data_IF_196641374963
#
_entry.id   IF_196641374963
#
_cell.length_a   1.000
_cell.length_b   1.000
_cell.length_c   1.000
_cell.angle_alpha   90.00
_cell.angle_beta   90.00
_cell.angle_gamma   90.00
#
_symmetry.space_group_name_H-M   'P 1'
#
loop_
_entity.id
_entity.type
_entity.pdbx_description
1 polymer ?
#
# COMPACT_ATOMS: atom_id res chain seq x y z
N UNK A 1 -7.04 8.94 0.20
CA UNK A 1 -8.29 7.54 0.48
C UNK A 1 -6.97 6.28 0.23
N UNK A 2 -7.31 5.50 1.49
CA UNK A 2 -6.10 4.61 1.04
C UNK A 2 -7.60 3.08 1.09
N UNK A 3 -6.69 1.53 0.55
CA UNK A 3 -7.74 0.77 0.99
C UNK A 3 -6.19 -0.54 0.66
N UNK A 4 -6.51 -1.87 1.70
CA UNK A 4 -5.34 -3.17 1.83
C UNK A 4 -6.31 -4.10 2.17
N UNK A 5 -5.62 -5.19 2.36
CA UNK A 5 -5.57 -6.43 3.38
C UNK A 5 -5.71 -5.88 4.48
N UNK A 6 -6.47 -7.20 5.63
CA UNK A 6 -5.53 -7.43 6.65
C UNK A 6 -4.12 -8.20 6.77
N UNK A 7 -4.20 -8.38 8.10
CA UNK A 7 -2.02 -8.72 8.20
C UNK A 7 -2.43 -10.42 7.97
N UNK A 8 -3.05 -10.98 7.69
CA UNK A 8 -3.01 -12.39 7.09
C UNK A 8 -3.57 -12.45 5.10
N UNK A 9 -3.52 -11.36 4.97
CA UNK A 9 -3.52 -10.84 3.17
C UNK A 9 -5.01 -11.11 2.92
N UNK A 10 -6.43 -10.92 3.52
CA UNK A 10 -7.67 -11.26 3.13
C UNK A 10 -7.75 -9.48 3.33
N UNK A 11 -8.80 -9.81 1.81
CA UNK A 11 -9.79 -8.24 1.92
C UNK A 11 -11.01 -8.82 2.37
N UNK A 12 -11.71 -8.11 3.23
CA UNK A 12 -13.35 -7.33 3.50
C UNK A 12 -14.24 -7.80 2.54
N UNK A 13 -13.65 -8.15 1.51
CA UNK A 13 -14.85 -8.13 -0.07
C UNK A 13 -15.11 -9.38 -0.02
N UNK A 14 -16.61 -9.11 -0.41
CA UNK A 14 -17.42 -10.66 -1.10
C UNK A 14 -16.44 -11.43 -2.24
N UNK A 15 -15.83 -10.72 -2.75
CA UNK A 15 -15.47 -11.83 -3.85
C UNK A 15 -13.90 -11.86 -3.70
N UNK A 16 -12.88 -11.85 -2.40
CA UNK A 16 -12.12 -12.45 -2.27
C UNK A 16 -12.38 -14.32 -1.33
N UNK A 17 -11.82 -14.78 -1.80
CA UNK A 17 -11.80 -15.76 -1.56
C UNK A 17 -10.07 -16.62 -1.16
N UNK A 18 -9.21 -15.95 -1.42
CA UNK A 18 -8.34 -16.78 -0.52
C UNK A 18 -8.55 -16.76 1.19
N UNK A 19 -8.35 -18.07 1.39
CA UNK A 19 -8.09 -18.90 2.21
C UNK A 19 -7.14 -18.79 3.88
N UNK A 20 -7.51 -17.57 3.79
CA UNK A 20 -6.99 -16.75 4.99
C UNK A 20 -8.33 -16.26 5.89
N UNK A 21 -7.77 -16.36 7.37
CA UNK A 21 -8.52 -15.38 8.06
C UNK A 21 -9.85 -14.02 7.95
N UNK A 22 -10.40 -13.68 7.98
CA UNK A 22 -11.41 -12.27 7.88
C UNK A 22 -10.58 -11.69 9.91
N UNK A 23 -10.27 -10.63 9.46
CA UNK A 23 -10.58 -9.97 11.19
C UNK A 23 -11.49 -9.30 10.87
N UNK A 24 -12.55 -9.30 12.24
CA UNK A 24 -13.99 -8.71 12.54
C UNK A 24 -13.89 -7.17 12.75
N UNK A 25 -12.52 -6.90 13.17
CA UNK A 25 -11.85 -5.41 14.19
C UNK A 25 -11.13 -4.68 13.10
N UNK A 26 -10.90 -5.20 11.54
CA UNK A 26 -10.21 -4.68 10.76
C UNK A 26 -10.96 -4.19 9.39
N UNK A 27 -11.59 -3.35 9.07
CA UNK A 27 -12.16 -2.77 7.80
C UNK A 27 -11.16 -2.66 6.54
N UNK A 28 -9.86 -2.38 6.73
CA UNK A 28 -8.95 -2.27 5.33
C UNK A 28 -9.13 -1.00 4.88
N UNK A 29 -9.95 0.06 5.42
CA UNK A 29 -10.03 1.44 4.24
C UNK A 29 -9.71 2.66 5.41
N UNK A 30 -9.17 3.46 4.63
CA UNK A 30 -9.35 4.97 5.60
C UNK A 30 -9.07 6.05 4.33
N UNK A 31 -9.62 7.15 4.88
CA UNK A 31 -9.39 8.57 4.23
C UNK A 31 -9.17 9.71 5.13
N UNK A 32 -8.37 10.42 4.81
CA UNK A 32 -7.66 11.91 5.32
C UNK A 32 -7.45 13.13 3.99
N UNK A 33 -7.84 14.13 4.45
CA UNK A 33 -7.20 15.39 3.81
C UNK A 33 -5.95 15.72 4.30
N UNK A 34 -5.34 15.93 2.88
CA UNK A 34 -3.50 16.73 3.40
C UNK A 34 -3.36 18.25 4.37
N UNK A 35 -2.50 18.17 4.91
CA UNK A 35 -2.51 19.29 5.41
C UNK A 35 -2.38 20.51 4.97
N UNK A 36 -1.74 21.94 5.41
CA UNK A 36 -1.25 22.84 4.56
C UNK A 36 -0.49 23.23 4.46
N UNK A 37 0.81 21.97 4.64
CA UNK A 37 1.98 21.44 4.52
C UNK A 37 2.35 20.68 3.45
N UNK A 38 0.57 20.07 2.65
CA UNK A 38 0.98 18.61 2.38
C UNK A 38 0.85 17.27 2.66
N UNK A 39 1.10 17.48 3.68
CA UNK A 39 1.55 16.10 4.90
C UNK A 39 0.06 15.03 5.21
N UNK A 40 -0.05 13.98 5.14
CA UNK A 40 -1.01 13.11 5.32
C UNK A 40 -0.36 12.08 6.54
N UNK A 41 -1.12 11.43 7.52
CA UNK A 41 -0.72 10.45 8.10
C UNK A 41 -2.01 9.24 8.18
N UNK A 42 -1.89 8.35 7.92
CA UNK A 42 -2.78 6.67 8.55
C UNK A 42 -2.21 6.15 9.77
N UNK A 43 -2.84 5.28 10.53
CA UNK A 43 -2.30 4.48 11.90
C UNK A 43 -3.20 2.93 11.13
N UNK A 44 -2.30 2.00 10.45
CA UNK A 44 -3.42 1.11 10.15
C UNK A 44 -2.43 -0.30 9.93
N UNK A 45 -3.03 -1.80 10.37
CA UNK A 45 -1.53 -2.93 10.41
C UNK A 45 -1.43 -3.03 9.12
N UNK A 46 0.31 -3.54 8.77
CA UNK A 46 0.96 -3.93 7.75
C UNK A 46 0.18 -5.32 7.16
N UNK A 47 -0.46 -4.99 5.99
CA UNK A 47 -0.92 -6.29 5.32
C UNK A 47 -0.32 -7.15 5.05
N UNK A 48 -0.39 -8.90 5.31
CA UNK A 48 -0.08 -9.50 4.32
C UNK A 48 -0.13 -9.83 3.27
N UNK A 49 1.02 -10.34 2.03
CA UNK A 49 0.98 -10.72 1.32
C UNK A 49 -0.45 -12.18 0.95
N UNK A 50 -0.44 -11.97 -0.37
CA UNK A 50 -1.49 -13.18 -0.36
C UNK A 50 -1.18 -13.21 -2.33
N UNK A 51 -1.79 -14.67 -1.82
CA UNK A 51 -1.84 -15.20 -3.23
C UNK A 51 -2.37 -14.64 -4.40
N UNK A 52 -2.61 -14.72 -5.80
CA UNK A 52 -3.74 -14.00 -7.02
C UNK A 52 -2.86 -14.75 -8.06
N UNK A 53 -4.48 -15.10 -9.31
CA UNK A 53 -4.41 -16.01 -10.26
C UNK A 53 -3.86 -15.71 -11.55
N UNK A 54 -2.64 -14.95 -11.04
CA UNK A 54 -1.75 -14.28 -12.53
C UNK A 54 -0.97 -15.78 -13.53
N UNK A 55 -0.17 -16.56 -12.39
CA UNK A 55 0.49 -17.15 -12.76
C UNK A 55 0.05 -18.67 -11.45
N UNK A 56 0.68 -19.76 -11.87
CA UNK A 56 0.54 -20.95 -11.07
C UNK A 56 1.08 -20.81 -9.64
N UNK A 57 2.14 -20.20 -9.35
CA UNK A 57 2.42 -19.43 -8.07
C UNK A 57 2.61 -17.88 -7.72
N UNK A 58 1.60 -17.14 -8.00
CA UNK A 58 1.54 -15.90 -8.36
C UNK A 58 0.93 -15.32 -6.64
N UNK A 59 1.91 -14.10 -5.90
CA UNK A 59 2.13 -13.35 -4.92
C UNK A 59 2.14 -11.94 -4.82
N UNK A 60 1.28 -11.51 -4.79
CA UNK A 60 1.74 -9.82 -3.93
C UNK A 60 2.07 -9.88 -3.19
N UNK A 61 3.65 -8.50 -3.16
CA UNK A 61 4.30 -8.35 -1.93
C UNK A 61 3.13 -7.68 -0.94
N UNK A 62 3.37 -7.38 0.14
CA UNK A 62 2.63 -6.53 1.39
C UNK A 62 2.33 -4.97 0.92
N UNK A 63 1.22 -4.83 0.09
CA UNK A 63 0.74 -3.67 -0.26
C UNK A 63 -0.23 -2.72 0.49
N UNK A 64 -0.61 -1.34 0.23
CA UNK A 64 -1.50 -0.13 0.23
C UNK A 64 -2.06 0.00 -0.74
N UNK A 65 -3.20 0.31 -1.42
CA UNK A 65 -3.86 0.94 -2.48
C UNK A 65 -3.75 2.48 -1.94
N UNK A 66 -3.42 3.22 -2.95
CA UNK A 66 -3.75 4.67 -2.54
C UNK A 66 -4.52 5.14 -3.76
N UNK A 67 -5.60 6.28 -3.58
CA UNK A 67 -6.14 7.64 -4.54
C UNK A 67 -6.26 8.64 -4.14
N UNK A 68 -5.40 9.34 -4.70
CA UNK A 68 -5.48 10.76 -4.74
C UNK A 68 -6.24 11.73 -6.01
N UNK A 69 -6.53 12.64 -5.01
CA UNK A 69 -7.31 13.62 -6.48
C UNK A 69 -6.74 14.65 -7.17
N UNK A 70 -5.55 15.28 -5.97
CA UNK A 70 -5.01 16.53 -6.95
C UNK A 70 -5.68 17.25 -7.29
N UNK A 71 -5.32 18.53 -7.43
CA UNK A 71 -5.81 19.96 -7.85
C UNK A 71 -7.18 19.74 -8.93
N UNK A 72 -6.79 18.96 -9.72
CA UNK A 72 -7.68 18.83 -11.62
C UNK A 72 -7.50 17.53 -11.01
N UNK A 73 -8.28 17.13 -12.47
CA UNK A 73 -8.87 16.43 -12.99
C UNK A 73 -7.74 15.13 -13.91
N UNK A 74 -6.72 15.81 -13.81
CA UNK A 74 -5.09 15.64 -14.89
C UNK A 74 -4.51 15.13 -14.13
N UNK A 75 -4.43 15.21 -12.56
CA UNK A 75 -3.71 14.74 -11.73
C UNK A 75 -4.34 13.87 -11.08
N UNK A 76 -5.42 13.30 -10.79
CA UNK A 76 -5.91 11.85 -10.18
C UNK A 76 -4.88 11.13 -10.80
N UNK A 77 -4.57 10.34 -9.44
CA UNK A 77 -3.52 9.32 -8.99
C UNK A 77 -4.38 7.96 -8.47
N UNK A 78 -4.19 6.86 -8.88
CA UNK A 78 -4.38 5.70 -7.80
C UNK A 78 -2.91 5.03 -8.06
N UNK A 79 -2.78 4.58 -7.12
CA UNK A 79 -0.97 3.85 -7.01
C UNK A 79 -1.33 3.02 -5.94
N UNK A 80 -0.21 1.93 -6.04
CA UNK A 80 0.22 1.25 -4.93
C UNK A 80 1.69 1.45 -3.94
N UNK A 81 1.33 1.28 -2.56
CA UNK A 81 2.68 1.66 -1.75
C UNK A 81 3.07 0.47 -1.70
N UNK A 82 4.16 -0.18 -1.47
CA UNK A 82 5.03 -0.87 -0.58
C UNK A 82 6.20 -1.23 0.45
N UNK A 83 6.11 -2.22 0.93
CA UNK A 83 7.01 -1.97 1.91
C UNK A 83 8.48 -2.73 1.61
N UNK A 84 9.71 -1.59 2.56
CA UNK A 84 10.93 -2.00 1.89
C UNK A 84 11.75 -3.38 2.40
N UNK A 85 12.59 -3.92 1.83
CA UNK A 85 12.77 -5.43 1.92
C UNK A 85 11.87 -6.44 1.48
N UNK A 86 10.87 -6.55 0.87
CA UNK A 86 9.86 -7.12 0.68
C UNK A 86 10.57 -8.35 -0.41
N UNK A 87 10.52 -9.39 -0.37
CA UNK A 87 11.10 -10.46 -1.14
C UNK A 87 10.61 -10.58 -2.49
N UNK A 88 9.16 -10.49 -2.71
CA UNK A 88 8.25 -10.87 -4.05
C UNK A 88 7.82 -9.75 -4.83
N UNK A 89 8.78 -8.88 -3.85
CA UNK A 89 8.84 -7.49 -5.36
C UNK A 89 9.34 -7.70 -6.62
N UNK A 90 10.44 -8.24 -6.19
CA UNK A 90 11.14 -8.87 -7.78
C UNK A 90 10.08 -9.75 -8.37
N UNK A 91 9.29 -10.57 -8.35
CA UNK A 91 8.38 -11.35 -8.58
C UNK A 91 7.03 -10.87 -8.99
N UNK A 92 6.90 -9.90 -8.57
CA UNK A 92 5.57 -9.46 -8.89
C UNK A 92 5.26 -8.75 -9.82
N UNK A 93 4.12 -9.34 -10.87
CA UNK A 93 4.54 -8.75 -12.67
C UNK A 93 3.53 -7.30 -12.31
N UNK A 94 2.86 -6.81 -11.45
CA UNK A 94 2.26 -5.85 -10.73
C UNK A 94 3.67 -4.58 -10.83
N UNK A 95 4.28 -4.92 -9.79
CA UNK A 95 5.53 -3.78 -9.64
C UNK A 95 6.38 -4.08 -10.72
N UNK A 96 6.96 -4.90 -11.38
CA UNK A 96 7.56 -5.26 -12.61
C UNK A 96 7.11 -4.95 -13.76
N UNK A 97 5.64 -3.98 -13.60
CA UNK A 97 5.18 -3.69 -15.16
C UNK A 97 6.02 -2.76 -15.34
N UNK A 98 6.29 -1.71 -14.33
CA UNK A 98 7.03 -0.51 -14.32
C UNK A 98 8.45 -0.67 -14.84
N UNK A 99 8.52 -0.47 -16.43
CA UNK A 99 9.73 -0.27 -16.82
C UNK A 99 11.41 0.34 -16.29
N UNK A 100 10.93 1.20 -15.71
CA UNK A 100 11.74 2.01 -15.41
C UNK A 100 12.33 2.05 -13.44
N UNK A 101 13.20 1.21 -13.66
CA UNK A 101 13.36 0.98 -11.64
C UNK A 101 13.21 1.83 -10.88
N UNK A 102 13.61 3.26 -11.25
CA UNK A 102 13.53 4.56 -10.36
C UNK A 102 12.25 4.93 -10.20
N UNK A 103 11.55 4.85 -11.14
CA UNK A 103 10.21 4.68 -10.99
C UNK A 103 9.16 3.92 -9.79
N UNK A 104 10.03 2.03 -9.95
CA UNK A 104 9.45 1.46 -8.92
C UNK A 104 9.61 1.49 -7.82
N UNK A 105 11.13 2.11 -7.19
CA UNK A 105 11.45 2.39 -6.54
C UNK A 105 11.16 3.39 -5.37
N UNK A 106 10.17 4.66 -6.48
CA UNK A 106 9.33 5.09 -5.67
C UNK A 106 8.19 4.93 -5.52
N UNK A 107 7.55 3.90 -5.31
CA UNK A 107 6.58 3.38 -5.33
C UNK A 107 6.85 2.52 -3.50
N UNK A 108 8.31 2.12 -3.32
CA UNK A 108 9.00 1.19 -2.30
C UNK A 108 8.85 2.63 -1.16
N UNK A 109 7.96 2.63 0.28
CA UNK A 109 8.49 3.35 1.21
C UNK A 109 9.27 2.84 2.60
N UNK A 110 9.42 4.33 2.99
CA UNK A 110 11.06 4.25 3.66
C UNK A 110 10.20 3.90 5.15
N UNK A 111 11.50 3.11 6.02
CA UNK A 111 11.17 2.88 7.47
C UNK A 111 11.74 4.05 8.11
N UNK A 112 11.10 4.71 8.50
CA UNK A 112 10.91 6.01 9.09
C UNK A 112 11.12 5.97 10.75
N UNK A 113 12.27 6.23 11.64
CA UNK A 113 12.17 6.04 12.95
C UNK A 113 11.78 7.43 13.57
N UNK A 114 11.58 8.57 12.98
CA UNK A 114 11.05 9.56 13.17
C UNK A 114 9.38 9.61 13.79
N UNK A 115 9.12 8.83 12.57
CA UNK A 115 7.03 8.61 12.77
C UNK A 115 6.64 7.40 13.73
N UNK A 116 7.85 6.81 14.15
CA UNK A 116 7.30 5.95 15.03
C UNK A 116 6.82 6.49 16.60
N UNK A 117 5.55 5.39 16.95
CA UNK A 117 5.21 6.30 17.99
C UNK A 117 5.36 4.66 19.28
N UNK A 118 6.24 5.44 19.64
CA UNK A 118 7.11 4.51 21.36
C UNK A 118 6.24 3.44 21.84
N UNK A 119 6.78 1.73 21.91
CA UNK A 119 5.99 1.18 22.53
C UNK A 119 4.60 0.80 21.99
N UNK A 120 4.36 1.40 20.82
CA UNK A 120 2.91 1.67 19.73
C UNK A 120 2.72 1.13 18.39
N UNK A 121 3.67 1.72 17.61
CA UNK A 121 3.52 1.70 16.34
C UNK A 121 5.12 1.93 15.51
N UNK A 122 5.49 1.12 14.55
CA UNK A 122 5.79 1.62 14.09
C UNK A 122 6.01 2.35 12.54
N UNK A 123 7.12 3.08 12.05
CA UNK A 123 6.89 4.46 11.25
C UNK A 123 7.20 4.35 9.86
N UNK A 124 6.62 4.05 8.91
CA UNK A 124 6.48 4.20 7.42
C UNK A 124 6.33 6.10 7.02
N UNK A 125 7.44 6.08 5.77
CA UNK A 125 7.24 7.48 5.17
C UNK A 125 6.88 6.85 3.56
N UNK A 126 6.01 7.92 3.06
CA UNK A 126 5.72 7.23 1.29
C UNK A 126 5.04 8.36 1.06
N UNK A 127 6.23 9.02 0.01
CA UNK A 127 6.07 11.01 0.02
C UNK A 127 5.39 10.36 -1.87
N UNK A 128 4.42 11.27 -1.92
CA UNK A 128 3.45 11.00 -3.71
C UNK A 128 4.09 12.29 -4.41
N UNK A 129 4.17 12.07 -5.62
CA UNK A 129 4.51 13.93 -6.35
C UNK A 129 3.48 13.61 -7.25
N UNK A 130 2.01 14.50 -7.91
CA UNK A 130 1.45 14.76 -8.92
C UNK A 130 2.02 15.54 -9.74
N UNK A 131 1.73 15.71 -10.72
CA UNK A 131 1.77 16.50 -11.83
C UNK A 131 2.19 17.90 -11.33
N UNK A 132 2.37 18.88 -11.60
CA UNK A 132 2.79 19.99 -11.58
C UNK A 132 1.96 20.79 -12.73
#
# INVERSE_FOLDING_TARGET
EVWQANSAGRYPHPRDRHDAPTDPNFTGCGRTLTDSEGRYRFVTIRPGEYPWRNHYNAWRPAHIHFSLFGPAISTRLVTQMYFPGDPLLEYDPMFTSIPDERARQRLVSAFDWETTIPEQALGYRFDIVLHG
#
